data_IF_847498846258
#
_entry.id   IF_847498846258
#
_cell.length_a   1.000
_cell.length_b   1.000
_cell.length_c   1.000
_cell.angle_alpha   90.00
_cell.angle_beta   90.00
_cell.angle_gamma   90.00
#
_symmetry.space_group_name_H-M   'P 1'
#
loop_
_entity.id
_entity.type
_entity.pdbx_description
1 polymer ?
#
# COMPACT_ATOMS: atom_id res chain seq x y z
N UNK A 1 -37.68 -49.40 -0.70
CA UNK A 1 -37.61 -48.98 -1.55
C UNK A 1 -36.59 -47.76 -1.59
N UNK A 2 -35.58 -47.67 -1.09
CA UNK A 2 -34.05 -47.87 -1.90
C UNK A 2 -33.66 -46.63 -2.20
N UNK A 3 -32.28 -45.74 -1.49
CA UNK A 3 -31.89 -44.83 -1.60
C UNK A 3 -31.82 -44.07 -3.24
N UNK A 4 -31.38 -43.03 -3.81
CA UNK A 4 -30.63 -42.49 -3.80
C UNK A 4 -30.39 -41.38 -3.73
N UNK A 5 -29.03 -41.74 -2.78
CA UNK A 5 -28.26 -40.30 -2.17
C UNK A 5 -27.33 -40.22 -3.59
N UNK A 6 -27.49 -39.16 -4.36
CA UNK A 6 -26.13 -38.96 -5.03
C UNK A 6 -25.29 -37.57 -4.46
N UNK A 7 -25.11 -37.13 -3.12
CA UNK A 7 -24.23 -36.27 -2.78
C UNK A 7 -22.69 -37.07 -4.07
N UNK A 8 -22.70 -35.61 -4.74
CA UNK A 8 -21.50 -35.80 -5.86
C UNK A 8 -20.37 -35.33 -4.70
N UNK A 9 -19.66 -36.07 -4.26
CA UNK A 9 -18.35 -36.23 -3.45
C UNK A 9 -17.71 -35.26 -4.53
N UNK A 10 -17.60 -33.94 -3.37
CA UNK A 10 -16.76 -32.67 -4.24
C UNK A 10 -15.47 -33.01 -3.38
N UNK A 11 -14.80 -33.64 -4.62
CA UNK A 11 -13.18 -34.10 -4.58
C UNK A 11 -12.35 -32.67 -3.90
N UNK A 12 -12.79 -31.49 -4.62
CA UNK A 12 -12.18 -30.02 -4.42
C UNK A 12 -11.08 -30.05 -2.74
N UNK A 13 -11.77 -30.49 -1.36
CA UNK A 13 -11.16 -30.32 -0.34
C UNK A 13 -10.48 -31.61 -0.46
N UNK A 14 -10.58 -33.25 -0.80
CA UNK A 14 -10.59 -34.18 -0.22
C UNK A 14 -9.43 -34.21 -0.18
N UNK A 15 -8.40 -33.60 -0.51
CA UNK A 15 -6.77 -33.26 0.06
C UNK A 15 -6.53 -32.18 0.83
N UNK A 16 -7.11 -31.02 1.39
CA UNK A 16 -7.18 -30.47 1.82
C UNK A 16 -6.60 -30.52 3.75
N UNK A 17 -5.51 -30.20 3.78
CA UNK A 17 -5.01 -30.82 5.11
C UNK A 17 -5.04 -29.57 6.30
N UNK A 18 -5.86 -29.52 7.07
CA UNK A 18 -5.27 -28.71 8.46
C UNK A 18 -4.18 -28.67 9.29
N UNK A 19 -3.14 -27.45 8.81
CA UNK A 19 -2.14 -27.70 10.00
C UNK A 19 -2.76 -27.16 11.13
N UNK A 20 -1.72 -27.01 11.76
CA UNK A 20 -1.20 -26.54 13.36
C UNK A 20 -1.85 -25.10 13.33
N UNK A 21 -1.76 -24.26 12.20
CA UNK A 21 -1.63 -23.02 11.80
C UNK A 21 -3.30 -22.52 11.90
N UNK A 22 -3.70 -21.00 11.90
CA UNK A 22 -5.18 -20.88 12.13
C UNK A 22 -5.33 -20.81 10.29
N UNK A 23 -6.39 -21.68 10.36
CA UNK A 23 -7.30 -21.74 8.78
C UNK A 23 -8.07 -20.47 8.69
N UNK A 24 -8.38 -19.88 7.97
CA UNK A 24 -9.23 -18.96 7.72
C UNK A 24 -10.73 -19.32 6.99
N UNK A 25 -10.18 -20.63 6.23
CA UNK A 25 -11.42 -20.95 5.76
C UNK A 25 -12.19 -22.11 6.85
N UNK A 26 -11.87 -22.94 7.27
CA UNK A 26 -12.06 -24.09 8.26
C UNK A 26 -12.01 -23.96 9.68
N UNK A 27 -13.37 -23.88 10.74
CA UNK A 27 -12.77 -24.10 12.09
C UNK A 27 -12.23 -25.72 12.15
N UNK A 28 -12.65 -26.52 11.45
CA UNK A 28 -12.55 -28.16 12.06
C UNK A 28 -12.67 -28.95 10.59
N UNK A 29 -11.84 -29.90 10.12
CA UNK A 29 -11.80 -30.48 8.90
C UNK A 29 -13.08 -30.53 8.18
N UNK A 30 -14.06 -30.56 8.82
CA UNK A 30 -15.56 -30.45 7.79
C UNK A 30 -16.17 -29.45 8.08
N UNK A 31 -16.07 -27.98 8.78
CA UNK A 31 -16.46 -26.91 9.06
C UNK A 31 -16.33 -25.98 9.23
N UNK A 32 -16.65 -25.07 7.58
CA UNK A 32 -16.25 -23.89 6.83
C UNK A 32 -17.07 -22.77 8.33
N UNK A 33 -15.97 -21.80 8.35
CA UNK A 33 -16.26 -20.86 9.26
C UNK A 33 -17.47 -19.77 8.87
N UNK A 34 -18.59 -19.70 9.94
CA UNK A 34 -19.54 -19.04 9.10
C UNK A 34 -19.73 -17.73 7.95
N UNK A 35 -18.36 -17.33 7.76
CA UNK A 35 -18.16 -15.47 6.86
C UNK A 35 -17.78 -16.39 5.46
N UNK A 36 -17.37 -17.98 5.87
CA UNK A 36 -16.72 -18.57 4.84
C UNK A 36 -18.04 -19.48 4.01
N UNK A 37 -18.81 -19.56 4.28
CA UNK A 37 -20.47 -20.85 4.40
C UNK A 37 -20.24 -20.60 2.85
N UNK A 38 -20.60 -19.57 2.55
CA UNK A 38 -21.52 -19.25 1.31
C UNK A 38 -20.45 -19.03 0.30
N UNK A 39 -18.96 -19.00 0.59
CA UNK A 39 -17.99 -19.10 -0.67
C UNK A 39 -17.79 -20.73 -0.89
N UNK A 40 -17.63 -21.39 0.48
CA UNK A 40 -17.48 -23.04 0.58
C UNK A 40 -18.39 -23.48 -0.38
N UNK A 41 -19.86 -23.10 -0.09
CA UNK A 41 -20.94 -23.97 -0.85
C UNK A 41 -20.43 -23.19 -2.47
N UNK A 42 -20.38 -22.14 -2.67
CA UNK A 42 -19.70 -21.59 -4.08
C UNK A 42 -18.63 -22.48 -4.84
N UNK A 43 -17.63 -22.88 -4.07
CA UNK A 43 -16.52 -23.73 -4.47
C UNK A 43 -17.17 -24.93 -4.86
N UNK A 44 -17.66 -25.80 -3.97
CA UNK A 44 -17.95 -26.95 -4.54
C UNK A 44 -18.95 -26.95 -5.39
N UNK A 45 -19.75 -26.24 -5.74
CA UNK A 45 -20.45 -26.30 -6.82
C UNK A 45 -20.11 -25.15 -8.45
N UNK A 46 -18.88 -25.42 -8.43
CA UNK A 46 -18.05 -24.76 -9.43
C UNK A 46 -17.45 -25.59 -9.91
N UNK A 47 -17.79 -25.80 -11.51
CA UNK A 47 -16.91 -26.71 -12.09
C UNK A 47 -15.21 -26.56 -12.90
N UNK A 48 -14.74 -27.32 -12.03
CA UNK A 48 -12.94 -27.21 -12.25
C UNK A 48 -12.94 -26.36 -13.50
N UNK A 49 -12.97 -26.94 -14.76
CA UNK A 49 -13.15 -25.78 -16.04
C UNK A 49 -13.22 -24.64 -16.09
N UNK A 50 -14.93 -24.31 -14.96
CA UNK A 50 -14.85 -22.89 -15.44
C UNK A 50 -14.27 -21.95 -14.23
N UNK A 51 -13.19 -22.89 -13.13
CA UNK A 51 -12.70 -22.05 -12.37
C UNK A 51 -11.21 -21.71 -13.14
N UNK A 52 -10.65 -22.88 -13.86
CA UNK A 52 -9.50 -22.31 -15.01
C UNK A 52 -10.15 -21.65 -15.79
N UNK A 53 -11.25 -21.37 -16.52
CA UNK A 53 -11.24 -20.68 -17.54
C UNK A 53 -11.70 -19.16 -17.02
N UNK A 54 -11.69 -19.40 -15.47
CA UNK A 54 -11.58 -17.87 -14.42
C UNK A 54 -10.52 -17.53 -14.51
N UNK A 55 -10.03 -18.27 -14.10
CA UNK A 55 -8.17 -17.90 -13.52
C UNK A 55 -7.45 -17.82 -14.75
N UNK A 56 -7.31 -18.11 -16.20
CA UNK A 56 -7.17 -17.60 -17.12
C UNK A 56 -8.02 -16.19 -17.63
N UNK A 57 -8.90 -15.78 -17.08
CA UNK A 57 -9.58 -14.68 -17.36
C UNK A 57 -8.98 -13.64 -16.86
N UNK A 58 -8.47 -13.75 -15.80
CA UNK A 58 -7.74 -12.95 -14.48
C UNK A 58 -6.50 -12.64 -14.96
N UNK A 59 -5.80 -13.54 -15.18
CA UNK A 59 -4.46 -13.36 -15.95
C UNK A 59 -4.35 -12.51 -17.15
N UNK A 60 -5.67 -13.00 -18.14
CA UNK A 60 -5.54 -12.25 -19.07
C UNK A 60 -6.12 -10.63 -18.61
N UNK A 61 -6.16 -10.00 -18.18
CA UNK A 61 -6.96 -9.03 -17.44
C UNK A 61 -5.96 -8.33 -16.61
N UNK A 62 -4.36 -8.79 -16.01
CA UNK A 62 -3.61 -8.39 -15.58
C UNK A 62 -2.40 -7.85 -16.31
N UNK A 63 -2.15 -8.52 -17.70
CA UNK A 63 -1.39 -8.96 -18.05
C UNK A 63 -2.12 -7.80 -19.57
N UNK A 64 -3.43 -7.20 -19.46
CA UNK A 64 -3.92 -6.16 -20.62
C UNK A 64 -3.72 -4.73 -19.27
N UNK A 65 -3.98 -4.77 -18.40
CA UNK A 65 -3.72 -3.56 -17.77
C UNK A 65 -2.42 -3.08 -17.43
N UNK A 66 -1.36 -3.68 -17.69
CA UNK A 66 -0.37 -3.71 -17.51
C UNK A 66 0.24 -4.00 -16.11
N UNK A 67 -0.43 -4.73 -15.25
CA UNK A 67 -0.03 -4.97 -13.70
C UNK A 67 0.80 -5.97 -13.79
N UNK A 68 2.05 -5.90 -13.74
CA UNK A 68 3.24 -6.92 -13.78
C UNK A 68 4.25 -5.95 -12.94
N UNK A 69 4.91 -6.94 -12.51
CA UNK A 69 6.21 -6.77 -11.46
C UNK A 69 7.75 -6.99 -12.11
N UNK A 70 8.95 -6.66 -11.60
CA UNK A 70 9.88 -6.59 -12.49
C UNK A 70 10.46 -7.72 -11.24
N UNK A 71 10.96 -8.87 -11.74
CA UNK A 71 11.95 -9.78 -11.50
C UNK A 71 13.12 -9.76 -11.96
N UNK A 72 14.09 -9.46 -10.59
CA UNK A 72 15.28 -8.72 -10.90
C UNK A 72 16.24 -10.11 -10.89
N UNK A 73 16.24 -11.69 -11.51
CA UNK A 73 16.51 -12.70 -11.42
C UNK A 73 16.92 -13.34 -12.28
N UNK A 74 17.25 -13.05 -13.59
CA UNK A 74 18.09 -12.96 -14.55
C UNK A 74 18.28 -11.59 -15.60
N UNK A 75 19.47 -11.29 -16.34
CA UNK A 75 19.84 -10.24 -16.88
C UNK A 75 18.88 -9.55 -18.33
N UNK A 76 17.67 -10.17 -18.15
CA UNK A 76 16.55 -9.72 -18.66
C UNK A 76 15.51 -9.87 -18.09
N UNK A 77 15.37 -8.24 -17.96
CA UNK A 77 14.15 -7.91 -16.59
C UNK A 77 12.49 -8.14 -17.69
N UNK A 78 12.42 -9.77 -17.50
CA UNK A 78 11.39 -10.17 -17.88
C UNK A 78 10.07 -9.33 -16.83
N UNK A 79 9.08 -8.77 -17.54
CA UNK A 79 8.22 -8.08 -17.07
C UNK A 79 7.38 -9.39 -16.55
N UNK A 80 6.92 -10.24 -15.44
CA UNK A 80 6.03 -11.36 -15.17
C UNK A 80 4.58 -10.61 -14.65
N UNK A 81 3.41 -10.98 -15.03
CA UNK A 81 2.39 -11.14 -14.23
C UNK A 81 2.30 -11.25 -12.67
N UNK A 82 1.69 -10.42 -11.41
CA UNK A 82 1.62 -10.85 -10.82
C UNK A 82 0.87 -11.96 -9.97
N UNK A 83 1.31 -12.88 -9.55
CA UNK A 83 0.72 -14.07 -8.87
C UNK A 83 -0.56 -13.97 -8.50
N UNK A 84 -1.28 -14.31 -8.28
CA UNK A 84 -2.99 -14.15 -7.90
C UNK A 84 -3.58 -15.32 -8.15
N UNK A 85 -4.25 -15.01 -7.17
CA UNK A 85 -5.33 -16.20 -6.60
C UNK A 85 -6.55 -15.44 -6.04
N UNK A 86 -7.63 -16.48 -6.92
CA UNK A 86 -8.83 -16.54 -7.19
C UNK A 86 -9.69 -16.42 -5.94
N UNK A 87 -9.03 -16.94 -4.69
CA UNK A 87 -9.82 -17.20 -3.14
C UNK A 87 -9.78 -15.79 -2.64
N UNK A 88 -10.79 -15.18 -2.33
CA UNK A 88 -10.67 -13.81 -1.36
C UNK A 88 -9.81 -13.91 0.39
N UNK A 89 -9.16 -13.29 0.57
CA UNK A 89 -8.90 -13.32 2.18
C UNK A 89 -10.40 -13.03 2.86
N UNK A 90 -11.61 -13.36 3.36
CA UNK A 90 -12.64 -12.52 3.88
C UNK A 90 -12.28 -12.08 5.04
N UNK A 91 -11.91 -10.59 5.61
CA UNK A 91 -12.27 -9.88 6.71
C UNK A 91 -13.25 -9.58 7.39
N UNK A 92 -14.08 -9.76 8.15
CA UNK A 92 -15.37 -9.45 8.89
C UNK A 92 -15.27 -8.10 9.37
N UNK A 93 -16.56 -7.74 9.39
CA UNK A 93 -16.66 -6.40 10.00
C UNK A 93 -16.05 -5.93 11.64
N UNK A 94 -16.13 -6.65 12.35
CA UNK A 94 -15.94 -7.74 13.67
C UNK A 94 -14.94 -6.89 13.66
N UNK A 95 -14.00 -7.72 12.69
CA UNK A 95 -12.81 -7.68 12.76
C UNK A 95 -11.49 -6.54 12.53
N UNK A 96 -12.26 -5.97 11.38
CA UNK A 96 -12.11 -4.95 10.37
C UNK A 96 -12.05 -3.55 11.83
N UNK A 97 -13.08 -3.53 12.38
CA UNK A 97 -13.09 -2.60 13.74
C UNK A 97 -11.90 -2.79 14.05
N UNK A 98 -11.84 -3.91 14.62
CA UNK A 98 -10.35 -3.88 15.87
C UNK A 98 -9.23 -3.42 15.39
N UNK A 99 -8.71 -3.89 13.87
CA UNK A 99 -8.12 -3.66 12.88
C UNK A 99 -7.78 -1.94 12.76
N UNK A 100 -9.03 -1.74 12.35
CA UNK A 100 -8.82 -0.23 11.78
C UNK A 100 -8.48 1.11 12.76
N UNK A 101 -8.97 0.33 14.07
CA UNK A 101 -8.60 1.01 15.71
C UNK A 101 -7.60 1.25 15.97
N UNK A 102 -6.97 0.22 16.22
CA UNK A 102 -5.39 0.06 16.17
C UNK A 102 -4.52 0.11 15.25
N UNK A 103 -4.77 0.66 13.98
CA UNK A 103 -3.97 1.30 13.11
C UNK A 103 -3.78 2.58 13.47
N UNK A 104 -5.06 3.30 13.40
CA UNK A 104 -5.04 4.51 13.44
C UNK A 104 -4.52 4.90 15.07
N UNK A 105 -4.74 4.23 15.74
CA UNK A 105 -4.09 4.45 17.61
C UNK A 105 -2.56 4.12 16.57
N UNK A 106 -1.46 3.27 16.35
CA UNK A 106 -0.36 3.32 15.82
C UNK A 106 0.39 3.94 15.25
N UNK A 107 -0.45 4.50 14.11
CA UNK A 107 -0.19 6.14 13.33
C UNK A 107 0.14 7.12 14.16
N UNK A 108 -0.88 6.91 15.35
CA UNK A 108 -0.89 8.77 15.80
C UNK A 108 0.12 8.89 16.82
N UNK A 109 0.61 7.45 17.06
CA UNK A 109 1.78 7.13 18.29
C UNK A 109 2.93 7.27 17.21
N UNK A 110 3.11 6.38 16.44
CA UNK A 110 4.48 6.52 15.36
C UNK A 110 4.37 8.66 14.54
N UNK A 111 3.41 9.29 14.69
CA UNK A 111 3.51 10.50 14.31
C UNK A 111 4.15 11.62 15.45
N UNK A 112 3.48 11.20 16.85
CA UNK A 112 3.81 11.82 17.74
C UNK A 112 5.72 11.17 18.05
N UNK A 113 5.50 10.58 18.32
CA UNK A 113 7.26 9.98 18.63
C UNK A 113 8.22 10.08 17.20
N UNK A 114 7.92 10.33 16.00
CA UNK A 114 8.80 10.93 15.27
C UNK A 114 9.16 12.95 15.31
N UNK A 115 7.95 13.15 16.29
CA UNK A 115 8.00 14.32 16.49
C UNK A 115 8.67 15.16 17.49
N UNK A 116 8.41 13.96 18.54
CA UNK A 116 9.31 13.93 19.60
C UNK A 116 10.84 13.68 19.49
N UNK A 117 11.37 12.79 18.93
CA UNK A 117 12.34 12.11 19.00
C UNK A 117 13.27 13.68 17.52
N UNK A 118 12.54 14.16 17.34
CA UNK A 118 13.12 15.59 16.20
C UNK A 118 13.16 16.82 16.80
N UNK A 119 12.26 16.83 18.23
CA UNK A 119 12.07 17.97 18.96
C UNK A 119 12.99 17.95 20.09
N UNK A 120 11.88 17.49 21.45
CA UNK A 120 12.00 17.64 22.79
C UNK A 120 12.72 16.13 23.02
N UNK A 121 12.80 15.46 22.57
CA UNK A 121 13.25 14.15 22.83
C UNK A 121 12.71 13.88 24.58
N UNK A 122 11.48 13.82 24.73
CA UNK A 122 11.14 13.82 26.34
C UNK A 122 11.27 11.86 26.21
N UNK A 123 10.77 11.29 25.09
CA UNK A 123 10.51 9.93 25.65
C UNK A 123 12.27 8.92 25.67
N UNK A 124 12.60 9.95 25.44
CA UNK A 124 14.74 9.82 25.31
C UNK A 124 15.09 9.92 26.77
N UNK A 125 14.19 11.55 27.58
CA UNK A 125 14.76 11.74 28.49
C UNK A 125 14.14 10.96 29.73
N UNK A 126 13.10 10.56 29.40
CA UNK A 126 12.05 9.48 30.58
C UNK A 126 12.91 8.16 30.90
N UNK A 127 13.79 7.99 29.52
CA UNK A 127 14.49 7.01 29.40
C UNK A 127 13.44 5.58 28.99
N UNK A 128 12.48 5.79 28.44
CA UNK A 128 11.64 4.57 27.56
C UNK A 128 12.46 4.20 26.76
N UNK A 129 12.73 4.88 26.02
CA UNK A 129 13.36 4.55 24.81
C UNK A 129 15.12 4.92 24.75
N UNK A 130 15.92 4.02 24.63
CA UNK A 130 17.56 4.16 24.65
C UNK A 130 18.40 5.13 23.45
N UNK A 131 19.12 6.44 24.09
CA UNK A 131 19.44 7.48 22.99
C UNK A 131 20.12 6.81 22.36
N UNK A 132 20.88 5.80 22.00
CA UNK A 132 21.93 5.07 21.01
C UNK A 132 21.05 4.03 19.70
N UNK A 133 20.13 4.06 20.01
CA UNK A 133 19.38 3.10 19.72
C UNK A 133 18.82 3.83 18.76
N UNK A 134 18.54 5.19 18.73
CA UNK A 134 18.04 6.28 17.94
C UNK A 134 18.84 6.80 17.03
N UNK A 135 19.81 7.46 17.74
CA UNK A 135 21.15 8.30 17.40
C UNK A 135 22.37 7.52 16.89
N UNK A 136 22.04 5.72 16.74
CA UNK A 136 23.22 5.46 16.21
C UNK A 136 22.73 4.83 14.53
N UNK A 137 21.26 4.98 14.26
CA UNK A 137 20.45 4.61 13.28
C UNK A 137 20.80 5.58 12.16
N UNK A 138 21.58 4.80 10.91
CA UNK A 138 21.74 5.13 9.49
C UNK A 138 20.20 5.99 9.39
N UNK A 139 19.43 5.59 9.73
CA UNK A 139 18.02 6.53 9.67
C UNK A 139 17.40 7.37 10.35
N UNK A 140 18.06 8.14 10.95
CA UNK A 140 17.85 9.14 11.65
C UNK A 140 18.95 10.28 11.05
N UNK A 141 17.65 11.33 10.63
CA UNK A 141 17.81 12.55 9.90
C UNK A 141 18.06 13.59 10.84
N UNK A 142 19.58 13.46 10.79
CA UNK A 142 19.73 15.12 11.95
C UNK A 142 19.34 16.18 11.26
N UNK A 143 18.97 16.34 9.79
CA UNK A 143 18.63 17.30 9.30
C UNK A 143 17.03 17.52 9.75
N UNK A 144 16.57 16.85 9.78
CA UNK A 144 15.11 16.93 9.97
C UNK A 144 14.79 17.79 11.90
N UNK A 145 15.77 17.67 12.47
CA UNK A 145 16.12 18.44 14.12
C UNK A 145 15.61 19.51 13.63
N UNK A 146 14.56 19.76 14.61
CA UNK A 146 13.40 21.49 14.58
C UNK A 146 12.73 21.92 13.73
N UNK A 147 12.45 20.83 12.60
CA UNK A 147 11.66 21.23 11.22
C UNK A 147 10.15 21.05 11.79
N UNK A 148 9.29 22.30 11.72
CA UNK A 148 8.02 21.71 11.85
C UNK A 148 7.32 21.95 10.51
N UNK A 149 6.64 20.36 10.56
CA UNK A 149 6.07 19.98 9.33
C UNK A 149 4.42 20.90 9.87
N UNK A 150 3.85 20.89 8.50
CA UNK A 150 1.63 21.17 8.67
C UNK A 150 2.01 19.84 9.76
N UNK A 151 0.55 19.99 9.99
CA UNK A 151 -0.04 19.47 11.75
C UNK A 151 1.10 18.33 11.77
N UNK A 152 2.29 18.28 12.55
CA UNK A 152 3.06 17.42 12.88
C UNK A 152 2.98 16.17 12.56
N UNK A 153 2.89 16.23 10.49
CA UNK A 153 2.47 14.74 10.24
C UNK A 153 3.80 14.72 9.29
N UNK A 154 4.53 13.36 9.85
CA UNK A 154 5.79 12.57 9.31
C UNK A 154 5.34 11.64 8.67
N UNK A 155 4.42 11.22 8.66
CA UNK A 155 3.94 9.54 8.18
C UNK A 155 2.55 9.86 7.64
N UNK A 156 2.51 10.24 6.64
CA UNK A 156 1.24 10.90 5.34
C UNK A 156 0.47 9.44 5.08
N UNK A 157 1.05 8.56 5.05
CA UNK A 157 0.88 7.04 4.28
C UNK A 157 2.05 5.83 4.82
N UNK A 158 1.01 5.25 6.04
CA UNK A 158 1.70 3.70 6.48
C UNK A 158 1.19 2.91 5.54
N UNK A 159 2.03 2.00 5.29
CA UNK A 159 1.67 0.25 5.20
C UNK A 159 1.86 -0.55 6.26
N UNK A 160 0.82 -0.93 7.20
CA UNK A 160 1.40 -2.00 8.08
C UNK A 160 1.00 -3.57 7.73
N UNK A 161 2.32 -4.49 8.16
CA UNK A 161 2.23 -5.56 8.05
C UNK A 161 1.31 -6.49 8.86
N UNK A 162 0.41 -6.94 8.82
CA UNK A 162 -0.55 -7.99 9.55
C UNK A 162 -0.27 -9.31 9.58
N UNK A 163 -0.30 -10.14 10.50
CA UNK A 163 -0.25 -11.46 10.44
C UNK A 163 -1.41 -12.39 11.53
N UNK A 164 -1.87 -13.30 11.21
CA UNK A 164 -2.80 -13.67 11.56
C UNK A 164 -2.24 -14.78 12.86
N UNK A 165 -2.42 -14.79 13.69
CA UNK A 165 -1.88 -15.85 14.64
C UNK A 165 -2.52 -17.25 15.31
N UNK A 166 -2.18 -17.93 15.77
CA UNK A 166 -2.61 -19.38 15.67
C UNK A 166 -4.09 -18.91 16.59
N UNK A 167 -4.57 -18.08 17.57
CA UNK A 167 -5.48 -18.15 18.40
C UNK A 167 -6.73 -16.95 17.62
N UNK A 168 -6.49 -16.75 16.08
CA UNK A 168 -7.35 -15.88 15.17
C UNK A 168 -7.04 -14.23 15.82
N UNK A 169 -5.59 -14.09 16.86
CA UNK A 169 -5.85 -12.33 16.70
C UNK A 169 -4.74 -12.18 15.34
N UNK A 170 -4.93 -10.64 15.40
CA UNK A 170 -4.44 -9.73 14.81
C UNK A 170 -3.10 -9.70 15.21
N UNK A 171 -1.70 -9.57 15.03
CA UNK A 171 -0.54 -8.92 15.39
C UNK A 171 0.45 -7.94 14.44
N UNK A 172 0.70 -7.09 14.49
CA UNK A 172 1.58 -6.08 13.89
C UNK A 172 3.14 -7.08 13.41
N UNK A 173 3.48 -7.30 12.26
CA UNK A 173 4.91 -7.33 12.36
C UNK A 173 6.02 -6.35 12.19
N UNK A 174 5.25 -5.29 10.93
CA UNK A 174 6.08 -4.28 10.66
C UNK A 174 5.61 -3.08 10.17
N UNK A 175 6.15 -2.00 9.85
CA UNK A 175 5.88 -0.39 10.34
C UNK A 175 6.44 0.10 8.37
N UNK A 176 5.61 -0.24 7.22
CA UNK A 176 6.59 0.66 6.34
C UNK A 176 6.10 2.00 6.36
N UNK A 177 6.84 3.04 6.57
CA UNK A 177 6.56 4.49 6.87
C UNK A 177 7.31 5.33 5.57
N UNK A 178 8.26 5.00 5.19
CA UNK A 178 9.12 5.67 4.26
C UNK A 178 7.87 5.55 3.07
N UNK A 179 7.85 4.89 1.89
CA UNK A 179 7.66 4.48 0.69
C UNK A 179 7.06 3.83 0.52
N UNK A 180 5.76 3.40 1.17
CA UNK A 180 5.19 2.42 1.24
C UNK A 180 4.48 1.81 -0.23
N UNK A 181 4.33 0.77 -0.62
CA UNK A 181 3.87 0.13 -2.00
C UNK A 181 2.89 -0.51 -2.52
N UNK A 182 2.16 -1.25 -2.56
CA UNK A 182 1.20 -2.36 -2.94
C UNK A 182 -0.29 -1.79 -3.26
N UNK A 183 -0.45 -0.57 -3.65
CA UNK A 183 -1.62 -0.34 -3.77
C UNK A 183 -2.47 -0.15 -4.85
N UNK A 184 -1.67 -0.18 -6.22
CA UNK A 184 -2.06 -0.47 -7.40
C UNK A 184 -2.55 -1.92 -7.86
N UNK A 185 -1.81 -3.12 -6.65
CA UNK A 185 -2.02 -4.26 -6.73
C UNK A 185 -3.22 -4.59 -6.35
N UNK A 186 -3.99 -4.37 -4.63
CA UNK A 186 -4.89 -3.91 -3.93
C UNK A 186 -6.21 -3.54 -5.04
N UNK A 187 -5.62 -2.60 -5.51
CA UNK A 187 -6.90 -1.87 -6.45
C UNK A 187 -7.51 -2.29 -7.77
N UNK A 188 -5.98 -3.15 -8.31
CA UNK A 188 -6.46 -4.25 -9.46
C UNK A 188 -7.38 -5.82 -9.02
N UNK A 189 -6.50 -6.04 -7.85
CA UNK A 189 -6.87 -7.40 -7.45
C UNK A 189 -8.58 -7.39 -7.18
N UNK A 190 -9.53 -6.02 -6.68
CA UNK A 190 -10.40 -5.60 -6.68
C UNK A 190 -11.01 -6.13 -7.67
N UNK A 191 -10.52 -5.29 -8.49
CA UNK A 191 -11.65 -4.53 -9.87
C UNK A 191 -11.58 -6.08 -10.86
N UNK A 192 -10.21 -6.85 -10.81
CA UNK A 192 -10.25 -8.37 -11.20
C UNK A 192 -11.48 -9.47 -10.65
N UNK A 193 -11.27 -9.40 -9.63
CA UNK A 193 -12.27 -10.15 -8.69
C UNK A 193 -13.41 -9.94 -9.08
N UNK A 194 -14.21 -8.61 -9.26
CA UNK A 194 -15.43 -8.21 -9.30
C UNK A 194 -15.85 -8.62 -10.50
N UNK A 195 -14.80 -8.41 -11.87
CA UNK A 195 -15.20 -9.16 -13.21
C UNK A 195 -15.41 -10.77 -13.24
N UNK A 196 -14.33 -11.43 -12.08
CA UNK A 196 -14.56 -12.84 -12.30
C UNK A 196 -15.34 -13.99 -11.21
N UNK A 197 -16.17 -12.70 -10.30
CA UNK A 197 -16.62 -13.30 -9.35
C UNK A 197 -17.85 -12.75 -9.02
N UNK A 198 -18.67 -11.97 -9.91
CA UNK A 198 -19.79 -10.90 -9.76
C UNK A 198 -20.86 -11.29 -8.85
N UNK A 199 -21.12 -12.41 -8.76
CA UNK A 199 -22.30 -12.85 -7.82
C UNK A 199 -21.67 -12.91 -6.44
N UNK A 200 -21.14 -13.23 -6.04
CA UNK A 200 -19.99 -13.17 -4.65
C UNK A 200 -20.17 -11.72 -4.29
N UNK A 201 -19.42 -11.15 -4.93
CA UNK A 201 -19.17 -9.92 -4.43
C UNK A 201 -20.55 -9.22 -3.83
N UNK A 202 -21.71 -8.90 -4.76
CA UNK A 202 -23.38 -8.78 -4.23
C UNK A 202 -23.51 -9.31 -2.89
N UNK A 203 -23.38 -11.03 -2.79
CA UNK A 203 -23.54 -11.64 -1.51
C UNK A 203 -22.98 -11.05 -0.37
N UNK A 204 -21.73 -10.71 -0.37
CA UNK A 204 -21.18 -10.38 0.60
C UNK A 204 -20.80 -8.86 1.10
N UNK A 205 -21.14 -8.04 0.33
CA UNK A 205 -21.42 -6.71 0.70
C UNK A 205 -20.45 -6.11 1.39
N UNK A 206 -19.31 -6.50 0.00
CA UNK A 206 -17.80 -6.08 0.38
C UNK A 206 -17.96 -4.57 0.30
N UNK A 207 -16.99 -3.84 1.13
CA UNK A 207 -16.38 -2.22 0.67
C UNK A 207 -15.78 -2.17 -0.38
N UNK A 208 -16.36 -0.77 -0.79
CA UNK A 208 -15.74 -0.49 -2.29
C UNK A 208 -14.28 -0.08 -1.32
N UNK A 209 -13.53 -0.04 -2.07
CA UNK A 209 -12.05 0.42 -1.97
C UNK A 209 -11.44 1.51 -3.34
N UNK A 210 -12.63 1.32 -4.43
CA UNK A 210 -12.06 2.25 -5.60
C UNK A 210 -11.37 3.71 -5.56
N UNK A 211 -12.00 4.59 -4.20
CA UNK A 211 -12.38 6.07 -3.90
C UNK A 211 -10.51 6.07 -3.27
N UNK A 212 -9.71 5.26 -3.05
CA UNK A 212 -8.48 5.19 -2.41
C UNK A 212 -7.60 6.62 -2.67
N UNK A 213 -7.37 6.57 -4.40
CA UNK A 213 -7.00 7.67 -4.84
C UNK A 213 -7.05 9.24 -4.71
N UNK A 214 -8.81 9.13 -4.50
CA UNK A 214 -8.89 10.65 -4.22
C UNK A 214 -8.84 11.05 -2.45
N UNK A 215 -9.03 9.94 -1.50
CA UNK A 215 -8.23 9.84 -0.26
C UNK A 215 -7.34 10.26 0.13
N UNK A 216 -6.15 9.57 -0.85
CA UNK A 216 -4.69 10.07 -0.70
C UNK A 216 -4.52 11.48 -1.03
N UNK A 217 -5.31 11.93 -2.33
CA UNK A 217 -5.60 13.62 -2.78
C UNK A 217 -5.88 14.35 -1.59
N UNK A 218 -7.13 14.10 -1.13
CA UNK A 218 -7.49 15.04 -0.13
C UNK A 218 -6.63 14.59 1.19
N UNK A 219 -5.61 13.74 1.40
CA UNK A 219 -4.58 13.66 2.62
C UNK A 219 -3.49 14.38 2.31
N UNK A 220 -3.01 14.61 1.27
CA UNK A 220 -2.39 15.49 0.61
C UNK A 220 -2.75 16.67 0.74
N UNK A 221 -3.70 17.51 0.22
CA UNK A 221 -4.14 18.77 0.30
C UNK A 221 -4.06 19.17 1.37
N UNK A 222 -4.67 18.54 2.67
CA UNK A 222 -4.93 18.71 4.12
C UNK A 222 -3.21 19.17 4.54
N UNK A 223 -2.31 18.62 4.29
CA UNK A 223 -0.93 18.87 4.10
C UNK A 223 -0.06 20.20 3.80
N UNK A 224 -0.87 21.07 2.70
CA UNK A 224 -0.24 22.17 2.18
C UNK A 224 -0.17 23.03 2.99
N UNK A 225 0.76 24.16 2.58
CA UNK A 225 1.39 24.91 3.46
C UNK A 225 -0.08 26.02 3.47
N UNK A 226 0.45 27.12 4.95
CA UNK A 226 -0.81 27.76 5.53
C UNK A 226 -1.18 28.92 3.86
N UNK A 227 -2.29 29.32 3.80
CA UNK A 227 -2.40 30.49 2.96
C UNK A 227 -2.95 29.55 1.64
N UNK A 228 -2.69 28.34 1.45
CA UNK A 228 -3.13 28.10 0.08
C UNK A 228 -4.37 27.38 0.08
N UNK A 229 -5.29 27.71 -0.61
CA UNK A 229 -6.67 27.18 -0.72
C UNK A 229 -6.69 25.97 -1.61
N UNK A 230 -6.42 25.93 -2.69
CA UNK A 230 -6.12 24.81 -3.82
C UNK A 230 -4.61 24.70 -3.98
N UNK A 231 -4.04 23.88 -3.70
CA UNK A 231 -2.63 23.56 -3.70
C UNK A 231 -2.17 22.39 -4.55
N UNK A 232 -0.94 23.07 -5.50
CA UNK A 232 -0.56 21.81 -6.80
C UNK A 232 0.10 21.22 -6.09
N UNK A 233 -0.05 19.85 -6.72
CA UNK A 233 0.16 18.60 -6.01
C UNK A 233 0.87 17.88 -6.99
N UNK A 234 2.02 17.39 -6.59
CA UNK A 234 2.91 16.40 -7.83
C UNK A 234 3.34 15.19 -6.96
N UNK A 235 3.76 14.42 -7.91
CA UNK A 235 4.07 12.82 -7.49
C UNK A 235 5.80 12.53 -7.93
N UNK A 236 6.47 13.06 -7.28
CA UNK A 236 7.70 13.12 -7.76
C UNK A 236 8.40 11.57 -7.77
N UNK A 237 8.85 10.66 -8.72
CA UNK A 237 9.46 9.70 -9.19
C UNK A 237 10.83 9.40 -9.78
N UNK A 238 11.14 8.28 -9.15
CA UNK A 238 12.97 7.89 -9.61
C UNK A 238 12.69 7.30 -11.12
N UNK A 239 11.93 7.63 -11.74
CA UNK A 239 11.64 7.31 -13.21
C UNK A 239 11.43 6.04 -13.88
N UNK A 240 11.51 5.29 -14.57
CA UNK A 240 11.09 4.36 -15.27
C UNK A 240 12.02 3.11 -14.85
N UNK A 241 13.13 2.90 -14.80
CA UNK A 241 14.01 2.01 -14.14
C UNK A 241 13.56 1.51 -12.78
N UNK A 242 12.47 2.17 -12.08
CA UNK A 242 12.19 1.64 -10.45
C UNK A 242 10.78 0.50 -11.23
N UNK A 243 10.93 -0.44 -9.73
CA UNK A 243 10.32 -1.62 -10.03
C UNK A 243 8.71 -1.23 -10.07
N UNK A 244 8.67 0.20 -9.26
CA UNK A 244 7.24 0.61 -8.74
C UNK A 244 7.15 1.32 -9.96
N UNK A 245 7.58 2.17 -10.82
CA UNK A 245 7.38 3.15 -12.08
C UNK A 245 5.36 2.54 -11.96
N UNK A 246 5.04 1.83 -12.43
CA UNK A 246 3.53 1.24 -12.57
C UNK A 246 2.94 2.15 -11.60
N UNK A 247 3.47 1.46 -10.33
CA UNK A 247 2.37 2.09 -9.23
C UNK A 247 2.30 3.81 -8.84
N UNK A 248 3.53 4.16 -9.10
CA UNK A 248 3.85 6.05 -9.19
C UNK A 248 2.90 6.23 -10.81
N UNK A 249 2.72 5.96 -11.68
CA UNK A 249 1.92 6.63 -12.83
C UNK A 249 0.35 6.20 -12.85
N UNK A 250 0.16 5.10 -12.01
CA UNK A 250 -1.12 5.01 -11.77
C UNK A 250 -2.21 5.77 -10.36
N UNK A 251 -0.77 5.81 -9.26
CA UNK A 251 -1.64 6.91 -8.67
C UNK A 251 -1.59 8.32 -8.94
N UNK A 252 -0.66 8.92 -9.41
CA UNK A 252 -0.58 9.99 -10.60
C UNK A 252 -1.70 10.15 -10.82
N UNK A 253 -2.18 9.18 -11.88
CA UNK A 253 -3.55 9.30 -13.02
C UNK A 253 -5.24 9.05 -11.94
N UNK A 254 -4.48 8.10 -10.90
CA UNK A 254 -5.82 8.34 -10.13
C UNK A 254 -5.76 9.44 -9.07
N UNK A 255 -5.32 10.62 -8.37
CA UNK A 255 -5.20 11.54 -8.21
C UNK A 255 -5.56 12.59 -9.47
N UNK A 256 -5.11 12.77 -10.45
CA UNK A 256 -5.39 13.73 -10.89
C UNK A 256 -4.34 14.80 -11.02
N UNK A 257 -2.56 13.88 -10.04
CA UNK A 257 -1.33 14.94 -10.49
C UNK A 257 -1.00 14.67 -11.52
N UNK A 258 0.28 16.23 -11.60
CA UNK A 258 1.50 15.26 -12.45
C UNK A 258 2.40 14.81 -11.67
N UNK A 259 2.74 13.46 -12.74
CA UNK A 259 3.94 13.05 -12.37
C UNK A 259 5.37 13.61 -12.73
N UNK A 260 6.32 13.45 -11.74
CA UNK A 260 7.38 14.37 -12.43
C UNK A 260 8.62 13.69 -11.64
N UNK A 261 10.08 13.59 -12.58
CA UNK A 261 10.88 13.54 -11.90
C UNK A 261 12.10 14.30 -11.86
N UNK A 262 12.76 14.44 -10.67
CA UNK A 262 13.72 15.06 -10.13
C UNK A 262 14.69 16.46 -11.40
N UNK A 263 14.35 16.51 -12.60
CA UNK A 263 14.93 17.05 -13.59
C UNK A 263 13.92 18.23 -13.92
N UNK A 264 12.62 17.75 -13.69
CA UNK A 264 11.34 18.34 -14.17
C UNK A 264 11.01 19.25 -12.90
N UNK A 265 11.58 19.24 -11.96
CA UNK A 265 11.55 20.26 -10.63
C UNK A 265 12.89 21.38 -10.64
N UNK A 266 11.84 22.51 -9.85
CA UNK A 266 13.59 23.46 -9.70
C UNK A 266 13.05 24.08 -8.87
N UNK A 267 14.38 24.31 -7.84
CA UNK A 267 14.35 25.62 -6.27
C UNK A 267 14.60 26.89 -6.76
N UNK A 268 13.33 28.07 -6.57
CA UNK A 268 13.87 29.16 -6.54
C UNK A 268 13.54 29.89 -5.55
N UNK A 269 14.33 30.91 -4.89
CA UNK A 269 14.23 31.33 -3.46
C UNK A 269 12.59 30.85 -2.88
N UNK A 270 13.98 29.64 -2.10
CA UNK A 270 12.65 28.78 -1.36
C UNK A 270 11.63 28.35 -1.63
N UNK A 271 11.22 28.07 -3.17
CA UNK A 271 9.88 27.40 -3.45
C UNK A 271 10.50 26.73 -4.56
N UNK A 272 9.48 25.81 -4.46
CA UNK A 272 9.55 24.31 -5.85
C UNK A 272 8.60 24.76 -6.81
N UNK A 273 9.49 24.61 -7.73
CA UNK A 273 8.50 24.74 -9.37
C UNK A 273 8.55 23.77 -10.29
N UNK A 274 7.69 23.13 -11.15
CA UNK A 274 7.39 22.49 -12.09
C UNK A 274 7.86 23.29 -13.35
N UNK A 275 8.79 22.73 -14.00
CA UNK A 275 9.03 23.02 -15.91
C UNK A 275 7.98 23.00 -16.70
N UNK A 276 7.21 24.11 -16.92
CA UNK A 276 5.99 23.54 -18.27
C UNK A 276 6.37 24.45 -19.44
N UNK A 277 5.95 24.50 -20.32
CA UNK A 277 5.86 25.21 -21.55
C UNK A 277 5.28 26.70 -21.27
N UNK A 278 4.26 26.43 -20.83
CA UNK A 278 3.51 27.95 -19.97
C UNK A 278 4.65 28.61 -19.23
N UNK A 279 5.88 27.69 -18.86
CA UNK A 279 6.48 29.00 -17.40
C UNK A 279 6.38 28.03 -16.11
N UNK A 280 6.95 28.47 -15.43
CA UNK A 280 7.17 28.10 -14.40
C UNK A 280 5.38 27.96 -13.52
N UNK A 281 5.10 26.93 -12.64
CA UNK A 281 4.31 26.54 -12.20
C UNK A 281 4.49 26.10 -10.49
N UNK A 282 4.44 26.91 -9.31
CA UNK A 282 4.42 26.19 -8.52
C UNK A 282 4.37 25.20 -7.90
N UNK A 283 4.66 24.48 -7.07
CA UNK A 283 4.42 23.26 -6.45
C UNK A 283 4.39 23.31 -5.04
N UNK A 284 3.19 23.08 -4.39
CA UNK A 284 2.78 23.37 -2.64
C UNK A 284 3.33 21.70 -2.10
N UNK A 285 2.37 20.92 -2.92
CA UNK A 285 3.09 19.40 -2.25
C UNK A 285 3.45 18.43 -2.82
N UNK A 286 4.51 17.87 -2.35
CA UNK A 286 5.21 16.86 -3.28
C UNK A 286 5.31 15.75 -2.29
N UNK A 287 4.53 14.59 -3.21
CA UNK A 287 4.47 13.01 -2.78
C UNK A 287 5.06 12.58 -3.65
N UNK A 288 6.18 12.86 -2.52
CA UNK A 288 7.65 11.92 -3.08
C UNK A 288 7.73 10.17 -3.07
N UNK A 289 8.10 9.53 -4.14
CA UNK A 289 8.29 8.05 -4.17
C UNK A 289 9.76 7.81 -4.43
N UNK A 290 11.06 8.42 -3.62
CA UNK A 290 12.25 7.83 -3.69
C UNK A 290 12.87 8.19 -2.20
N UNK A 291 13.34 7.48 -1.89
CA UNK A 291 14.25 7.46 -0.29
C UNK A 291 14.84 8.63 -0.65
N UNK A 292 14.92 9.27 1.11
CA UNK A 292 15.33 10.35 1.44
C UNK A 292 16.52 10.76 0.93
N UNK A 293 17.79 9.77 0.99
CA UNK A 293 19.25 9.95 0.80
C UNK A 293 18.97 10.28 -0.92
N UNK A 294 18.60 10.52 -1.71
CA UNK A 294 18.60 10.76 -3.51
C UNK A 294 17.53 11.52 -3.75
N UNK A 295 16.81 12.42 -2.48
CA UNK A 295 15.75 13.98 -2.53
C UNK A 295 16.82 14.97 -2.86
N UNK A 296 17.57 15.41 -2.51
CA UNK A 296 17.79 16.53 -2.42
C UNK A 296 19.92 16.71 -2.84
N UNK A 297 20.76 16.40 -3.62
CA UNK A 297 21.93 16.15 -3.63
C UNK A 297 23.05 17.46 -2.79
N UNK A 298 22.40 18.64 -2.40
CA UNK A 298 22.90 19.60 -1.63
C UNK A 298 22.90 19.61 0.06
N UNK A 299 22.08 18.45 -0.07
CA UNK A 299 21.63 17.83 1.52
C UNK A 299 22.13 16.67 1.96
N UNK A 300 21.36 15.74 1.28
CA UNK A 300 22.32 13.83 1.49
C UNK A 300 23.05 13.62 0.29
N UNK A 301 22.67 12.36 -0.97
CA UNK A 301 23.75 11.76 -1.24
C UNK A 301 24.17 12.95 -2.35
N UNK A 302 25.48 13.34 -2.97
CA UNK A 302 26.08 14.53 -3.79
C UNK A 302 25.87 13.93 -5.14
N UNK A 303 26.31 12.62 -4.78
CA UNK A 303 25.78 11.79 -6.39
C UNK A 303 24.57 11.49 -6.92
N UNK A 304 23.78 11.98 -6.34
CA UNK A 304 22.42 11.79 -6.61
C UNK A 304 21.83 12.60 -8.25
N UNK A 305 21.61 12.15 -8.75
CA UNK A 305 20.57 12.69 -10.00
C UNK A 305 19.18 12.47 -10.23
N UNK A 306 18.65 12.17 -9.03
CA UNK A 306 17.05 11.85 -9.17
C UNK A 306 16.37 12.45 -8.18
N UNK A 307 16.99 13.46 -7.43
CA UNK A 307 16.55 14.50 -6.49
C UNK A 307 16.33 15.98 -7.15
N UNK A 308 15.96 16.74 -6.38
CA UNK A 308 16.23 18.22 -6.76
C UNK A 308 17.10 19.24 -6.00
N UNK A 309 18.12 19.55 -6.58
CA UNK A 309 18.65 20.10 -5.74
C UNK A 309 18.12 21.59 -5.20
N UNK A 310 18.55 21.46 -3.27
CA UNK A 310 17.86 22.72 -2.35
C UNK A 310 16.77 22.27 -1.99
N UNK A 311 16.05 20.94 -2.51
CA UNK A 311 14.36 20.86 -1.79
C UNK A 311 14.39 20.52 -0.76
N UNK A 312 15.25 20.30 0.01
CA UNK A 312 15.07 20.50 1.56
C UNK A 312 15.01 21.16 2.13
N UNK A 313 15.72 22.80 1.62
CA UNK A 313 15.70 24.37 2.39
C UNK A 313 14.18 24.57 1.49
N UNK A 314 13.80 24.56 0.77
CA UNK A 314 12.51 24.89 0.31
C UNK A 314 11.59 24.22 0.69
#
# INVERSE_FOLDING_TARGET
MTMANTASDSKLFSRYELGSAYDELFSTADQPRPHYQALHRHLLNLPVDELNRRQKAADLSFLQQGITFTVYNNDEGTERIFPYDLLPRIITNSEWRTIEQGLKQRLTALNKFLHDIYHEGKILSDGIVPRDMIYSSKHFRREMRGVNLPRKVYVAVAGTDLVRVDDGRFVVLEDNLRVPSGVSYMLANRQVMKQVFPGQFRNYGVRPIMNYGQELLKTLRSLAPPGVDEPNIALLTPGVFNSAYFEHTFLARQMGVQLVEGRDLLVHNNMVYTRTTAGLERVDVIYRRLDDDFLDPLTFRPDSILGVPGLFNA
#
